data_IF_672703723010
#
_entry.id   IF_672703723010
#
_cell.length_a   1.000
_cell.length_b   1.000
_cell.length_c   1.000
_cell.angle_alpha   90.00
_cell.angle_beta   90.00
_cell.angle_gamma   90.00
#
_symmetry.space_group_name_H-M   'P 1'
#
loop_
_entity.id
_entity.type
_entity.pdbx_description
1 polymer ?
#
# COMPACT_ATOMS: atom_id res chain seq x y z
N UNK A 1 -8.33 15.77 8.02
CA UNK A 1 -8.85 14.94 7.20
C UNK A 1 -8.05 13.92 6.15
N UNK A 2 -7.30 15.07 5.57
CA UNK A 2 -6.45 14.14 4.35
C UNK A 2 -5.86 13.07 5.18
N UNK A 3 -5.32 13.06 6.60
CA UNK A 3 -4.72 11.67 6.64
C UNK A 3 -5.27 10.41 6.49
N UNK A 4 -6.87 10.95 7.24
CA UNK A 4 -7.70 9.60 7.24
C UNK A 4 -7.82 9.25 5.60
N UNK A 5 -8.26 9.55 4.54
CA UNK A 5 -8.18 9.26 3.40
C UNK A 5 -6.94 8.45 3.03
N UNK A 6 -6.02 8.61 3.00
CA UNK A 6 -4.67 8.43 2.84
C UNK A 6 -4.57 7.21 3.66
N UNK A 7 -4.67 6.42 4.98
CA UNK A 7 -4.86 5.63 5.76
C UNK A 7 -5.63 4.62 4.92
N UNK A 8 -6.93 5.15 4.98
CA UNK A 8 -8.28 4.51 4.02
C UNK A 8 -7.55 3.33 3.00
N UNK A 9 -6.61 4.80 2.04
CA UNK A 9 -6.53 3.91 0.40
C UNK A 9 -5.65 3.23 0.78
N UNK A 10 -4.37 2.87 1.68
CA UNK A 10 -3.55 2.04 2.28
C UNK A 10 -3.86 0.67 2.45
N UNK A 11 -5.44 0.56 3.38
CA UNK A 11 -5.74 -0.63 3.35
C UNK A 11 -6.64 -1.28 2.57
N UNK A 12 -7.28 -0.76 1.65
CA UNK A 12 -7.71 -0.70 0.49
C UNK A 12 -6.89 -1.91 -0.28
N UNK A 13 -5.52 -1.07 -0.23
CA UNK A 13 -4.26 -1.75 -1.47
C UNK A 13 -3.63 -2.73 -0.35
N UNK A 14 -3.76 -3.15 0.33
CA UNK A 14 -3.25 -3.96 1.37
C UNK A 14 -4.10 -4.86 1.06
N UNK A 15 -5.90 -5.09 1.48
CA UNK A 15 -6.57 -6.09 1.18
C UNK A 15 -6.82 -6.41 -0.18
N UNK A 16 -6.49 -5.75 -0.95
CA UNK A 16 -6.45 -6.13 -2.58
C UNK A 16 -4.57 -7.39 -3.11
N UNK A 17 -4.10 -6.71 -2.20
CA UNK A 17 -2.73 -7.51 -3.00
C UNK A 17 -2.54 -8.70 -1.83
N UNK A 18 -3.02 -8.51 -0.62
CA UNK A 18 -3.25 -10.00 0.39
C UNK A 18 -4.36 -11.21 -0.92
N UNK A 19 -5.22 -10.50 -1.40
CA UNK A 19 -5.90 -11.23 -1.93
C UNK A 19 -5.15 -11.53 -3.01
N UNK A 20 -4.93 -10.98 -3.97
CA UNK A 20 -3.87 -11.38 -5.51
C UNK A 20 -2.91 -12.32 -4.92
N UNK A 21 -2.23 -12.49 -3.75
CA UNK A 21 -0.86 -13.25 -2.95
C UNK A 21 -1.69 -14.46 -3.06
N UNK A 22 -3.12 -14.69 -2.35
CA UNK A 22 -3.42 -16.43 -2.62
C UNK A 22 -3.93 -16.92 -3.87
N UNK A 23 -3.71 -16.26 -4.97
CA UNK A 23 -4.00 -16.88 -6.03
C UNK A 23 -3.00 -17.20 -7.13
N UNK A 24 -1.83 -15.97 -6.77
CA UNK A 24 -0.40 -15.33 -7.45
C UNK A 24 0.93 -15.96 -7.10
N UNK A 25 1.58 -16.83 -7.78
CA UNK A 25 2.64 -16.87 -7.62
C UNK A 25 3.62 -15.40 -7.11
N UNK A 26 4.14 -14.93 -5.98
CA UNK A 26 4.66 -13.95 -5.33
C UNK A 26 5.22 -12.86 -6.30
N UNK A 27 6.20 -13.45 -7.44
CA UNK A 27 6.93 -13.20 -7.77
C UNK A 27 5.76 -12.25 -9.42
N UNK A 28 4.56 -12.77 -9.51
CA UNK A 28 4.01 -11.85 -10.42
C UNK A 28 3.70 -10.54 -10.36
N UNK A 29 4.39 -9.68 -11.79
CA UNK A 29 4.65 -8.30 -11.86
C UNK A 29 3.66 -7.44 -11.67
N UNK A 30 2.24 -7.85 -11.72
CA UNK A 30 1.49 -6.93 -10.73
C UNK A 30 1.27 -7.19 -9.26
N UNK A 31 1.57 -7.61 -8.65
CA UNK A 31 1.47 -8.00 -7.44
C UNK A 31 2.99 -7.28 -6.70
N UNK A 32 3.91 -7.37 -7.48
CA UNK A 32 5.01 -6.67 -7.24
C UNK A 32 4.95 -4.92 -7.40
N UNK A 33 4.11 -4.43 -8.25
CA UNK A 33 3.84 -3.30 -8.71
C UNK A 33 2.69 -3.23 -7.90
N UNK A 34 2.17 -3.51 -7.16
CA UNK A 34 0.87 -2.97 -6.13
C UNK A 34 1.75 -2.76 -4.96
N UNK A 35 1.93 -4.06 -4.97
CA UNK A 35 3.32 -3.66 -3.33
C UNK A 35 4.45 -3.10 -3.55
N UNK A 36 5.17 -2.22 -4.16
CA UNK A 36 5.74 -0.93 -4.03
C UNK A 36 4.90 0.15 -4.40
N UNK A 37 3.81 0.01 -4.99
CA UNK A 37 3.18 1.84 -4.79
C UNK A 37 2.51 1.44 -3.81
N UNK A 38 2.07 0.55 -2.59
CA UNK A 38 1.48 0.82 -1.06
C UNK A 38 2.88 1.13 -0.35
N UNK A 39 4.23 0.61 -0.66
CA UNK A 39 5.10 1.39 0.18
C UNK A 39 5.99 2.47 0.07
N UNK A 40 4.92 3.12 -1.21
CA UNK A 40 5.68 4.64 -1.68
C UNK A 40 4.78 5.32 -0.65
N UNK A 41 3.52 5.00 -0.60
CA UNK A 41 2.70 6.09 0.03
C UNK A 41 2.42 5.45 1.26
N UNK A 42 2.81 4.61 2.52
CA UNK A 42 3.16 4.33 3.73
C UNK A 42 4.59 4.97 4.00
N UNK A 43 5.47 4.81 2.99
CA UNK A 43 7.03 6.36 3.27
C UNK A 43 6.35 7.33 3.41
N UNK A 44 5.42 7.95 2.58
CA UNK A 44 4.65 9.39 2.59
C UNK A 44 4.34 9.59 3.71
N UNK A 45 3.34 9.13 3.91
CA UNK A 45 2.58 9.14 5.25
C UNK A 45 3.21 8.86 6.59
N UNK A 46 4.51 8.29 6.68
CA UNK A 46 5.61 7.93 7.62
C UNK A 46 6.24 9.35 7.79
N UNK A 47 6.68 10.01 6.35
CA UNK A 47 7.46 11.27 6.43
C UNK A 47 6.63 12.98 6.89
N UNK A 48 5.64 12.38 6.86
CA UNK A 48 4.49 13.39 6.54
C UNK A 48 4.11 13.85 8.76
N UNK A 49 4.02 12.37 8.91
CA UNK A 49 4.24 12.14 10.39
C UNK A 49 5.26 12.50 11.19
N UNK A 50 6.37 12.30 11.00
CA UNK A 50 7.84 12.75 11.53
C UNK A 50 8.41 14.24 11.00
N UNK A 51 7.51 14.71 10.05
CA UNK A 51 7.91 16.26 9.83
C UNK A 51 7.01 17.16 11.20
N UNK A 52 6.04 16.76 11.83
CA UNK A 52 5.39 17.41 13.07
C UNK A 52 5.83 16.88 14.53
#
# INVERSE_FOLDING_TARGET
MFALELIRKIEELRSELNKLAVYKRLADRELVSLSQKLDRLLNEFQKDQQAK
#
